data_IF_991806837499
#
_entry.id   IF_991806837499
#
_cell.length_a   1.000
_cell.length_b   1.000
_cell.length_c   1.000
_cell.angle_alpha   90.00
_cell.angle_beta   90.00
_cell.angle_gamma   90.00
#
_symmetry.space_group_name_H-M   'P 1'
#
loop_
_entity.id
_entity.type
_entity.pdbx_description
1 polymer ?
#
# COMPACT_ATOMS: atom_id res chain seq x y z
N UNK A 1 -1.61 15.63 0.54
CA UNK A 1 -1.56 14.80 -0.79
C UNK A 1 -2.92 13.96 -1.17
N UNK A 2 -3.41 14.51 -2.26
CA UNK A 2 -4.44 13.95 -3.36
C UNK A 2 -4.46 13.08 -4.24
N UNK A 3 -5.35 12.01 -3.94
CA UNK A 3 -5.08 10.67 -4.78
C UNK A 3 -6.34 10.40 -5.25
N UNK A 4 -6.40 9.17 -5.92
CA UNK A 4 -7.72 9.05 -6.67
C UNK A 4 -7.59 7.09 -6.25
N UNK A 5 -9.31 6.78 -5.30
CA UNK A 5 -9.23 5.64 -4.85
C UNK A 5 -9.94 4.66 -5.79
N UNK A 6 -9.84 3.68 -6.27
CA UNK A 6 -10.42 3.23 -7.49
C UNK A 6 -10.61 1.48 -7.11
N UNK A 7 -11.40 0.94 -7.25
CA UNK A 7 -11.77 -0.63 -6.83
C UNK A 7 -11.78 -1.06 -8.01
N UNK A 8 -10.66 -1.90 -7.96
CA UNK A 8 -10.11 -2.48 -9.33
C UNK A 8 -11.00 -3.43 -9.43
N UNK A 9 -12.05 -4.58 -8.62
CA UNK A 9 -13.33 -5.51 -8.66
C UNK A 9 -12.28 -6.44 -8.15
N UNK A 10 -10.63 -6.55 -7.46
CA UNK A 10 -9.94 -7.45 -6.95
C UNK A 10 -9.50 -7.29 -5.01
N UNK A 11 -8.99 -5.47 -5.79
CA UNK A 11 -8.48 -4.76 -4.44
C UNK A 11 -9.07 -3.60 -4.61
N UNK A 12 -8.40 -2.52 -3.12
CA UNK A 12 -8.77 -1.04 -3.51
C UNK A 12 -7.64 0.00 -3.34
N UNK A 13 -7.54 0.27 -4.51
CA UNK A 13 -6.32 1.01 -5.02
C UNK A 13 -5.88 2.77 -4.68
N UNK A 14 -5.23 2.79 -4.12
CA UNK A 14 -5.36 4.29 -3.89
C UNK A 14 -3.45 4.92 -4.68
N UNK A 15 -4.06 5.81 -5.81
CA UNK A 15 -2.59 6.71 -6.98
C UNK A 15 -3.13 7.86 -6.11
N UNK A 16 -1.78 8.31 -6.53
CA UNK A 16 -1.60 9.92 -6.30
C UNK A 16 -1.50 10.75 -7.27
N UNK A 17 -2.35 11.24 -7.17
CA UNK A 17 -2.86 12.66 -8.38
C UNK A 17 -1.47 13.68 -8.63
N UNK A 18 -1.08 13.38 -10.24
CA UNK A 18 -0.27 14.20 -10.71
C UNK A 18 0.84 13.84 -9.83
N UNK A 19 1.97 13.02 -9.52
CA UNK A 19 3.22 12.95 -9.32
C UNK A 19 3.93 13.36 -9.83
N UNK A 20 3.72 14.27 -10.88
CA UNK A 20 4.86 14.72 -11.10
C UNK A 20 4.97 16.75 -10.43
N UNK A 21 3.74 17.06 -10.11
CA UNK A 21 3.48 18.09 -9.72
C UNK A 21 3.30 18.07 -8.03
N UNK A 22 2.95 17.18 -7.24
CA UNK A 22 2.75 16.85 -6.42
C UNK A 22 3.85 17.35 -4.86
N UNK A 23 3.97 17.64 -3.71
CA UNK A 23 5.01 17.21 -2.93
C UNK A 23 5.48 15.57 -3.00
N UNK A 24 6.71 15.13 -3.39
CA UNK A 24 7.52 13.62 -3.38
C UNK A 24 7.17 13.47 -2.17
N UNK A 25 6.68 11.88 -1.40
CA UNK A 25 6.54 11.21 -0.78
C UNK A 25 7.57 10.24 -0.86
N UNK A 26 8.73 10.29 0.24
CA UNK A 26 9.67 9.61 -0.10
C UNK A 26 9.71 8.38 0.77
N UNK A 27 10.24 7.01 0.91
CA UNK A 27 10.72 6.54 2.36
C UNK A 27 11.85 6.20 1.96
N UNK A 28 12.60 6.22 3.18
CA UNK A 28 14.02 5.60 3.19
C UNK A 28 14.26 5.40 4.57
N UNK A 29 15.58 4.73 4.89
CA UNK A 29 15.97 4.16 5.70
C UNK A 29 15.54 2.65 6.06
N UNK A 30 16.02 2.29 7.12
CA UNK A 30 15.97 0.46 7.31
C UNK A 30 17.00 0.10 6.35
N UNK A 31 16.78 -1.48 5.66
CA UNK A 31 17.37 -1.92 5.05
C UNK A 31 17.82 -0.98 3.48
N UNK A 32 17.34 0.01 2.93
CA UNK A 32 16.85 0.36 1.89
C UNK A 32 17.65 1.26 1.46
N UNK A 33 18.41 1.45 0.27
CA UNK A 33 19.69 1.62 -0.10
C UNK A 33 19.51 2.97 -0.76
N UNK A 34 18.45 3.53 -0.99
CA UNK A 34 18.53 4.52 -1.55
C UNK A 34 16.42 5.40 -1.24
N UNK A 35 16.10 6.43 -1.53
CA UNK A 35 15.12 7.07 -1.03
C UNK A 35 13.97 6.23 -2.45
N UNK A 36 12.97 6.06 -2.11
CA UNK A 36 12.48 5.54 -3.32
C UNK A 36 11.09 6.64 -3.09
N UNK A 37 10.16 6.75 -3.77
CA UNK A 37 9.02 7.33 -4.21
C UNK A 37 7.40 6.77 -4.36
N UNK A 38 7.20 7.05 -2.93
CA UNK A 38 6.19 6.33 -2.73
C UNK A 38 4.92 6.62 -4.50
N UNK A 39 4.07 5.75 -4.81
CA UNK A 39 3.47 5.66 -6.29
C UNK A 39 1.85 5.30 -6.23
N UNK A 40 1.95 4.26 -5.55
CA UNK A 40 0.16 3.63 -5.21
C UNK A 40 0.23 3.05 -3.79
N UNK A 41 -0.69 2.57 -3.32
CA UNK A 41 -1.11 2.14 -2.09
C UNK A 41 -2.22 0.89 -2.71
N UNK A 42 -2.14 -0.26 -2.40
CA UNK A 42 -3.37 -1.70 -2.14
C UNK A 42 -3.61 -1.92 -0.78
N UNK A 43 -4.82 -2.46 -0.69
CA UNK A 43 -5.34 -2.70 0.40
C UNK A 43 -5.76 -4.33 -0.43
N UNK A 44 -5.44 -5.18 0.46
CA UNK A 44 -5.98 -6.34 1.42
C UNK A 44 -7.15 -6.58 1.91
N UNK A 45 -7.99 -7.46 2.01
CA UNK A 45 -9.05 -7.19 3.12
C UNK A 45 -9.45 -8.52 3.41
N UNK A 46 -10.19 -9.47 4.26
CA UNK A 46 -10.73 -10.31 4.46
C UNK A 46 -12.22 -9.92 4.52
N UNK A 47 -12.90 -11.16 3.95
CA UNK A 47 -14.72 -10.65 4.40
C UNK A 47 -14.84 -10.94 6.20
N UNK A 48 -13.89 -11.71 7.11
CA UNK A 48 -14.20 -11.93 8.46
C UNK A 48 -12.40 -11.11 8.94
N UNK A 49 -12.44 -11.01 10.12
CA UNK A 49 -11.57 -10.08 10.82
C UNK A 49 -10.28 -11.08 11.15
N UNK A 50 -10.58 -12.56 11.07
CA UNK A 50 -9.54 -14.07 11.33
C UNK A 50 -8.45 -14.22 10.21
N UNK A 51 -8.88 -13.02 9.04
CA UNK A 51 -8.08 -13.38 7.69
C UNK A 51 -8.06 -12.02 7.16
N UNK A 52 -6.96 -11.99 6.12
CA UNK A 52 -7.14 -10.94 4.95
C UNK A 52 -5.54 -10.66 4.81
N UNK A 53 -4.76 -10.67 5.70
CA UNK A 53 -3.28 -10.79 4.90
C UNK A 53 -2.53 -11.26 4.35
N UNK A 54 -2.08 -11.09 3.59
CA UNK A 54 -1.52 -12.09 2.48
C UNK A 54 -0.32 -13.03 3.20
N UNK A 55 0.72 -12.25 4.29
CA UNK A 55 1.50 -12.37 5.27
C UNK A 55 1.11 -12.67 6.48
N UNK A 56 1.81 -13.63 7.40
CA UNK A 56 1.16 -13.98 8.55
C UNK A 56 2.23 -13.75 9.52
N UNK A 57 2.11 -13.49 10.74
CA UNK A 57 3.60 -13.82 12.03
C UNK A 57 3.14 -14.74 12.52
N UNK A 58 3.91 -15.69 13.08
CA UNK A 58 3.52 -16.62 13.46
C UNK A 58 2.51 -17.42 13.03
N UNK A 59 2.21 -18.03 12.49
CA UNK A 59 0.68 -18.58 11.65
C UNK A 59 -0.13 -17.62 11.35
N UNK A 60 -0.59 -16.59 12.52
CA UNK A 60 -1.85 -15.61 12.47
C UNK A 60 -1.47 -14.55 11.24
N UNK A 61 -2.62 -14.83 10.99
CA UNK A 61 -3.47 -13.74 10.31
C UNK A 61 -3.97 -12.61 10.63
N UNK A 62 -3.77 -11.45 10.03
CA UNK A 62 -4.35 -9.95 10.70
C UNK A 62 -6.14 -10.05 9.24
N UNK A 63 -6.79 -8.78 9.86
CA UNK A 63 -7.83 -8.74 9.02
C UNK A 63 -7.58 -8.30 7.49
N UNK A 64 -6.20 -7.38 7.24
CA UNK A 64 -6.09 -6.99 5.92
C UNK A 64 -4.63 -6.86 6.13
N UNK A 65 -4.05 -6.12 4.88
CA UNK A 65 -2.96 -5.28 4.57
C UNK A 65 -2.70 -4.84 3.85
N UNK A 66 -2.02 -3.78 3.84
CA UNK A 66 -1.73 -2.60 2.96
C UNK A 66 0.01 -2.99 2.62
N UNK A 67 0.03 -2.58 1.30
CA UNK A 67 0.82 -2.77 0.12
C UNK A 67 1.28 -1.46 -0.17
N UNK A 68 2.27 -1.13 -0.42
CA UNK A 68 2.94 0.33 -0.54
C UNK A 68 3.90 -0.07 -1.62
N UNK A 69 3.16 0.12 -2.96
CA UNK A 69 4.15 0.23 -4.21
C UNK A 69 5.04 1.36 -4.48
N UNK A 70 6.66 1.72 -4.28
CA UNK A 70 7.25 2.34 -4.46
C UNK A 70 8.31 2.11 -5.88
N UNK A 71 8.63 3.64 -6.23
CA UNK A 71 9.40 3.55 -7.74
C UNK A 71 11.14 4.01 -7.17
#
# INVERSE_FOLDING_TARGET
VSGVLTNTGHSVAFRVSNPQTSVPINISGGPLSYKYRFHELHLHYGRTDDRGSEHTVSGTSFPGEVILSCS
#
